data_IF_230504367551
#
_entry.id   IF_230504367551
#
_cell.length_a   1.000
_cell.length_b   1.000
_cell.length_c   1.000
_cell.angle_alpha   90.00
_cell.angle_beta   90.00
_cell.angle_gamma   90.00
#
_symmetry.space_group_name_H-M   'P 1'
#
loop_
_entity.id
_entity.type
_entity.pdbx_description
1 polymer ?
#
# COMPACT_ATOMS: atom_id res chain seq x y z
N UNK A 1 -1.27 13.75 -16.98
CA UNK A 1 -0.95 14.08 -15.43
C UNK A 1 -1.69 12.79 -14.81
N UNK A 2 -0.95 12.10 -14.15
CA UNK A 2 -1.81 10.68 -13.46
C UNK A 2 -2.12 11.40 -12.23
N UNK A 3 -2.64 10.68 -11.32
CA UNK A 3 -3.01 10.80 -9.69
C UNK A 3 -2.41 9.59 -8.78
N UNK A 4 -0.76 9.99 -8.72
CA UNK A 4 0.04 9.20 -8.44
C UNK A 4 0.33 9.80 -6.72
N UNK A 5 0.85 9.05 -5.93
CA UNK A 5 1.39 9.48 -4.58
C UNK A 5 2.10 8.01 -4.19
N UNK A 6 3.57 8.82 -3.11
CA UNK A 6 4.15 7.46 -2.69
C UNK A 6 4.35 8.69 -1.11
N UNK A 7 4.50 7.92 -0.32
CA UNK A 7 4.38 8.32 1.38
C UNK A 7 5.65 7.48 2.24
N UNK A 8 6.16 7.66 2.58
CA UNK A 8 6.86 7.07 3.89
C UNK A 8 6.86 7.62 4.90
N UNK A 9 6.68 6.41 6.43
CA UNK A 9 6.85 7.39 7.54
C UNK A 9 7.71 6.24 8.42
N UNK A 10 8.48 6.53 9.43
CA UNK A 10 9.21 5.38 10.02
C UNK A 10 8.94 6.37 11.66
N UNK A 11 9.35 5.63 12.42
CA UNK A 11 8.85 5.39 13.51
C UNK A 11 9.60 4.41 14.47
N UNK A 12 9.55 4.57 16.00
CA UNK A 12 10.67 3.66 16.69
C UNK A 12 9.83 2.45 16.50
N UNK A 13 8.56 1.97 16.05
CA UNK A 13 7.86 0.86 16.16
C UNK A 13 7.66 0.58 14.84
N UNK A 14 7.43 1.26 14.06
CA UNK A 14 7.87 0.98 12.58
C UNK A 14 7.89 1.87 11.47
N UNK A 15 8.22 0.81 10.15
CA UNK A 15 9.00 1.85 9.26
C UNK A 15 7.85 1.20 7.97
N UNK A 16 7.16 2.44 7.29
CA UNK A 16 6.44 2.28 6.15
C UNK A 16 6.71 2.66 5.45
N UNK A 17 6.29 1.94 3.50
CA UNK A 17 6.48 2.80 2.36
C UNK A 17 5.31 2.39 1.84
N UNK A 18 4.13 3.46 1.28
CA UNK A 18 3.06 3.08 -0.12
C UNK A 18 3.78 4.02 -1.12
N UNK A 19 3.24 3.35 -2.11
CA UNK A 19 2.94 4.22 -3.46
C UNK A 19 1.71 3.53 -4.11
N UNK A 20 1.01 4.88 -4.37
CA UNK A 20 -0.67 4.68 -4.99
C UNK A 20 -0.66 5.35 -6.25
N UNK A 21 -1.65 4.64 -7.17
CA UNK A 21 -1.94 4.95 -8.63
C UNK A 21 -3.73 4.85 -8.46
N UNK A 22 -3.88 6.14 -8.48
CA UNK A 22 -5.53 5.94 -8.39
C UNK A 22 -6.19 5.61 -9.84
N UNK A 23 -5.08 5.95 -10.80
CA UNK A 23 -5.51 5.48 -12.33
C UNK A 23 -5.02 3.89 -12.78
N UNK A 24 -4.42 3.38 -11.74
CA UNK A 24 -3.69 2.34 -12.29
C UNK A 24 -4.98 0.86 -12.34
N UNK A 25 -4.49 -0.12 -12.63
CA UNK A 25 -5.27 -1.12 -13.39
C UNK A 25 -5.65 -2.68 -12.21
N UNK A 26 -5.45 -1.83 -10.83
CA UNK A 26 -5.88 -3.18 -9.92
C UNK A 26 -4.84 -3.36 -9.37
N UNK A 27 -3.23 -3.66 -9.79
CA UNK A 27 -2.34 -4.32 -8.88
C UNK A 27 -2.01 -3.97 -8.23
N UNK A 28 -2.04 -4.40 -7.03
CA UNK A 28 -1.00 -4.30 -5.46
C UNK A 28 -0.24 -5.53 -5.16
N UNK A 29 0.88 -5.03 -4.15
CA UNK A 29 1.94 -5.67 -3.68
C UNK A 29 2.24 -5.17 -2.58
N UNK A 30 1.70 -6.27 -1.27
CA UNK A 30 1.64 -5.75 0.23
C UNK A 30 2.00 -6.76 1.09
N UNK A 31 2.75 -6.25 1.63
CA UNK A 31 3.63 -6.71 2.57
C UNK A 31 4.01 -6.44 4.13
N UNK A 32 3.18 -6.46 4.96
CA UNK A 32 3.02 -6.06 6.01
C UNK A 32 3.52 -6.53 7.18
N UNK A 33 4.04 -8.02 6.83
CA UNK A 33 4.22 -8.99 8.13
C UNK A 33 2.99 -9.89 8.87
N UNK A 34 1.79 -9.13 8.58
CA UNK A 34 0.29 -9.71 9.29
C UNK A 34 -0.44 -9.93 7.66
N UNK A 35 -0.46 -11.49 8.23
CA UNK A 35 -0.97 -12.44 6.79
C UNK A 35 -2.88 -11.66 6.55
N UNK A 36 -3.26 -11.41 7.64
CA UNK A 36 -4.91 -11.17 7.60
C UNK A 36 -4.68 -9.65 6.89
N UNK A 37 -3.86 -8.55 7.29
CA UNK A 37 -4.04 -7.62 7.39
C UNK A 37 -3.56 -7.52 5.93
N UNK A 38 -2.67 -7.70 4.83
CA UNK A 38 -2.47 -8.07 4.16
C UNK A 38 -3.51 -8.42 2.88
N UNK A 39 -4.46 -9.81 3.71
CA UNK A 39 -5.85 -9.84 2.89
C UNK A 39 -6.92 -8.93 2.52
N UNK A 40 -6.58 -7.85 3.57
CA UNK A 40 -7.89 -6.83 4.10
C UNK A 40 -7.53 -5.90 2.80
N UNK A 41 -6.33 -5.55 2.69
CA UNK A 41 -5.72 -4.38 1.65
C UNK A 41 -5.58 -4.58 0.18
N UNK A 42 -5.39 -6.12 0.02
CA UNK A 42 -5.64 -6.61 -1.24
C UNK A 42 -7.06 -6.67 -1.66
N UNK A 43 -7.91 -6.59 -0.95
CA UNK A 43 -9.01 -6.53 -1.40
C UNK A 43 -9.87 -5.38 -1.60
N UNK A 44 -8.79 -4.31 -0.60
CA UNK A 44 -9.00 -2.66 -0.79
C UNK A 44 -8.75 -1.95 -2.41
N UNK A 45 -7.28 -2.63 -2.73
CA UNK A 45 -6.95 -2.47 -4.31
C UNK A 45 -7.82 -3.30 -5.13
N UNK A 46 -8.72 -3.13 -4.98
CA UNK A 46 -9.21 -4.24 -6.36
C UNK A 46 -10.35 -3.22 -6.66
#
# INVERSE_FOLDING_TARGET
MGRTAKASRKTKETEIAVELDLDGSGTAEIETGIPFFNHMLEIFTR
#
